data_IF_427874510546
#
_entry.id   IF_427874510546
#
_cell.length_a   1.000
_cell.length_b   1.000
_cell.length_c   1.000
_cell.angle_alpha   90.00
_cell.angle_beta   90.00
_cell.angle_gamma   90.00
#
_symmetry.space_group_name_H-M   'P 1'
#
loop_
_entity.id
_entity.type
_entity.pdbx_description
1 polymer ?
#
# COMPACT_ATOMS: atom_id res chain seq x y z
N UNK A 1 5.23 -9.85 13.25
CA UNK A 1 5.41 -9.01 13.59
C UNK A 1 6.09 -7.45 12.66
N UNK A 2 7.09 -7.82 12.38
CA UNK A 2 7.85 -7.21 11.23
C UNK A 2 7.17 -6.09 10.45
N UNK A 3 5.38 -6.96 9.08
CA UNK A 3 4.99 -6.62 8.64
C UNK A 3 4.63 -5.05 9.24
N UNK A 4 4.41 -5.38 10.18
CA UNK A 4 3.62 -3.99 11.67
C UNK A 4 4.22 -2.84 11.44
N UNK A 5 5.72 -3.36 11.99
CA UNK A 5 6.86 -2.30 11.92
C UNK A 5 7.30 -1.62 10.90
N UNK A 6 7.72 -2.33 9.52
CA UNK A 6 7.48 -1.73 8.85
C UNK A 6 6.36 -1.02 8.33
N UNK A 7 5.08 -1.28 8.01
CA UNK A 7 4.01 -0.62 8.03
C UNK A 7 4.06 0.99 8.66
N UNK A 8 3.84 0.69 9.67
CA UNK A 8 4.05 2.15 11.03
C UNK A 8 4.96 2.77 10.44
N UNK A 9 6.23 2.73 9.99
CA UNK A 9 7.34 3.49 9.30
C UNK A 9 6.94 3.66 8.29
N UNK A 10 6.37 3.45 7.29
CA UNK A 10 6.17 3.22 5.91
C UNK A 10 5.21 4.93 5.94
N UNK A 11 4.14 4.60 7.07
CA UNK A 11 2.49 5.67 7.35
C UNK A 11 3.61 6.55 7.39
N UNK A 12 4.51 6.98 8.27
CA UNK A 12 4.62 8.14 8.59
C UNK A 12 5.47 9.09 7.48
N UNK A 13 5.69 8.10 6.26
CA UNK A 13 6.77 8.97 5.21
C UNK A 13 6.65 8.71 3.63
N UNK A 14 6.11 9.97 2.68
CA UNK A 14 5.81 9.69 1.46
C UNK A 14 7.02 8.81 0.89
N UNK A 15 7.97 8.60 1.48
CA UNK A 15 9.86 8.09 0.79
C UNK A 15 10.49 8.21 1.99
N UNK A 16 11.11 6.94 1.95
CA UNK A 16 12.34 6.67 2.65
C UNK A 16 13.66 6.15 2.07
N UNK A 17 14.51 6.39 2.42
CA UNK A 17 15.54 5.91 1.27
C UNK A 17 16.10 4.41 1.91
N UNK A 18 16.31 3.32 1.78
CA UNK A 18 16.57 1.94 1.78
C UNK A 18 17.93 2.39 2.89
N UNK A 19 18.64 2.66 2.94
CA UNK A 19 19.91 2.92 3.82
C UNK A 19 19.54 3.24 5.04
N UNK A 20 18.29 4.76 4.84
CA UNK A 20 18.20 5.01 6.20
C UNK A 20 17.08 3.67 7.30
N UNK A 21 16.17 3.46 6.25
CA UNK A 21 15.24 2.59 6.58
C UNK A 21 16.25 0.89 7.19
N UNK A 22 17.32 0.51 6.59
CA UNK A 22 18.08 -0.15 6.84
C UNK A 22 18.81 -0.14 8.77
N UNK A 23 19.86 1.24 8.23
CA UNK A 23 20.30 1.60 9.92
C UNK A 23 18.90 1.70 10.92
N UNK A 24 17.73 2.54 10.59
CA UNK A 24 16.98 2.47 11.98
C UNK A 24 16.42 1.12 12.33
N UNK A 25 16.31 0.01 11.46
CA UNK A 25 16.46 -1.32 11.74
C UNK A 25 17.36 -2.26 11.99
N UNK A 26 18.31 -1.71 12.35
CA UNK A 26 19.88 -2.00 12.27
C UNK A 26 20.11 -3.39 11.46
N UNK A 27 19.58 -3.66 10.41
CA UNK A 27 20.26 -4.23 9.16
C UNK A 27 21.06 -4.01 7.99
N UNK A 28 20.99 -5.24 7.43
CA UNK A 28 21.80 -4.67 6.18
C UNK A 28 21.00 -4.60 4.88
N UNK A 29 21.20 -3.61 3.88
CA UNK A 29 20.16 -3.51 3.23
C UNK A 29 19.57 -4.12 2.14
N UNK A 30 20.60 -5.35 1.73
CA UNK A 30 19.97 -6.77 1.07
C UNK A 30 18.99 -7.34 1.79
N UNK A 31 19.26 -7.43 3.02
CA UNK A 31 17.97 -8.20 3.36
C UNK A 31 16.93 -7.51 3.61
N UNK A 32 17.36 -6.15 3.96
CA UNK A 32 15.61 -5.23 4.00
C UNK A 32 14.83 -5.30 2.62
N UNK A 33 15.59 -5.40 1.40
CA UNK A 33 15.31 -4.99 0.53
C UNK A 33 14.85 -6.33 -0.18
N UNK A 34 15.26 -7.88 0.36
CA UNK A 34 14.15 -9.05 0.26
C UNK A 34 12.89 -8.79 0.99
N UNK A 35 12.89 -8.69 2.14
CA UNK A 35 11.92 -9.01 3.68
C UNK A 35 10.83 -8.01 2.75
N UNK A 36 11.22 -6.93 2.14
CA UNK A 36 10.31 -5.90 1.69
C UNK A 36 9.21 -6.36 0.14
N UNK A 37 10.68 -7.22 -0.59
CA UNK A 37 10.12 -7.53 -1.69
C UNK A 37 9.21 -8.45 -1.51
N UNK A 38 8.95 -9.32 -0.47
CA UNK A 38 8.16 -11.00 -0.22
C UNK A 38 7.13 -9.73 -0.10
N UNK A 39 7.26 -8.74 1.06
CA UNK A 39 5.36 -8.74 1.71
C UNK A 39 5.15 -7.54 0.10
N UNK A 40 5.66 -6.85 -0.78
CA UNK A 40 5.02 -6.41 -1.88
C UNK A 40 4.48 -7.08 -2.61
N UNK A 41 5.10 -8.32 -2.95
CA UNK A 41 4.78 -9.51 -3.77
C UNK A 41 2.89 -10.08 -3.23
N UNK A 42 3.32 -10.35 -1.91
CA UNK A 42 1.88 -10.89 -1.10
C UNK A 42 1.09 -9.46 -1.21
N UNK A 43 1.21 -8.45 -1.60
CA UNK A 43 -0.24 -7.26 -1.59
C UNK A 43 -0.28 -6.70 -0.39
N UNK A 44 0.87 -7.26 0.61
CA UNK A 44 0.35 -6.70 2.06
C UNK A 44 1.07 -5.40 2.57
N UNK A 45 1.81 -5.02 1.88
CA UNK A 45 2.32 -3.45 1.78
C UNK A 45 2.28 -2.81 0.86
N UNK A 46 1.61 -1.46 0.49
CA UNK A 46 1.32 -0.67 -0.09
C UNK A 46 2.74 0.21 -0.67
N UNK A 47 3.87 -0.51 -0.71
CA UNK A 47 5.15 0.28 -1.31
C UNK A 47 5.66 -0.05 -2.68
N UNK A 48 6.48 0.73 -3.09
CA UNK A 48 6.73 0.39 -4.38
C UNK A 48 8.71 0.60 -4.33
N UNK A 49 9.57 -0.24 -4.54
CA UNK A 49 11.46 0.13 -4.26
C UNK A 49 11.98 0.29 -5.73
N UNK A 50 12.21 1.85 -5.70
CA UNK A 50 13.33 2.20 -6.93
C UNK A 50 14.67 2.16 -6.19
N UNK A 51 15.22 1.12 -6.91
CA UNK A 51 16.56 0.52 -6.59
C UNK A 51 17.36 1.40 -7.27
N UNK A 52 17.17 1.96 -8.80
CA UNK A 52 18.33 3.42 -8.81
C UNK A 52 18.64 4.76 -8.26
N UNK A 53 17.63 4.55 -7.70
CA UNK A 53 17.42 5.81 -6.73
C UNK A 53 17.63 5.75 -5.08
N UNK A 54 17.69 4.12 -4.53
CA UNK A 54 17.69 3.81 -3.58
C UNK A 54 16.40 4.08 -2.46
N UNK A 55 15.44 3.84 -2.87
CA UNK A 55 14.42 4.55 -2.37
C UNK A 55 12.90 3.96 -1.84
N UNK A 56 12.40 4.02 -1.18
CA UNK A 56 10.93 3.38 -0.96
C UNK A 56 10.43 4.41 -0.96
N UNK A 57 9.21 4.28 -2.12
CA UNK A 57 7.59 4.85 -2.14
C UNK A 57 6.86 4.25 -1.86
N UNK A 58 6.22 5.31 -0.94
CA UNK A 58 4.90 4.86 -0.17
C UNK A 58 3.75 5.41 -1.12
N UNK A 59 2.71 4.42 -1.95
CA UNK A 59 1.81 4.13 -2.43
C UNK A 59 -0.10 4.52 -1.46
N UNK A 60 0.01 5.85 -1.90
CA UNK A 60 -1.40 6.53 -1.90
C UNK A 60 -2.30 5.11 -1.93
N UNK A 61 -3.24 4.43 -0.89
CA UNK A 61 -4.73 3.57 -1.26
C UNK A 61 -5.98 4.59 -1.31
N UNK A 62 -5.30 4.72 -2.57
CA UNK A 62 -6.64 5.47 -3.42
C UNK A 62 -7.97 5.41 -2.99
N UNK A 63 -8.41 6.02 -1.86
CA UNK A 63 -9.86 5.69 -1.38
C UNK A 63 -11.04 5.77 -2.10
N UNK A 64 -10.71 4.21 -2.93
CA UNK A 64 -12.49 3.42 -3.88
C UNK A 64 -13.38 3.57 -2.60
N UNK A 65 -13.99 4.41 -2.00
CA UNK A 65 -15.43 4.09 -1.05
C UNK A 65 -16.35 5.37 -1.85
N UNK A 66 -15.38 6.38 -2.68
CA UNK A 66 -16.37 6.93 -3.42
C UNK A 66 -17.46 6.07 -4.71
N UNK A 67 -16.39 5.46 -5.04
CA UNK A 67 -16.93 4.88 -6.61
C UNK A 67 -17.65 3.13 -6.17
N UNK A 68 -17.23 2.86 -4.84
CA UNK A 68 -17.53 1.71 -4.12
C UNK A 68 -19.27 2.67 -3.62
N UNK A 69 -19.54 3.51 -2.91
CA UNK A 69 -21.05 4.02 -3.31
C UNK A 69 -21.91 4.74 -4.42
N UNK A 70 -21.28 5.05 -5.44
CA UNK A 70 -21.96 5.07 -6.46
C UNK A 70 -22.49 4.11 -7.56
N UNK A 71 -21.34 3.18 -6.98
CA UNK A 71 -21.90 1.41 -8.03
C UNK A 71 -23.05 0.80 -7.07
N UNK A 72 -22.94 0.99 -5.58
CA UNK A 72 -23.87 0.69 -4.70
C UNK A 72 -25.32 1.08 -5.25
N UNK A 73 -25.21 2.78 -5.17
CA UNK A 73 -26.41 3.81 -5.65
C UNK A 73 -27.05 3.14 -7.26
N UNK A 74 -26.03 2.80 -7.98
CA UNK A 74 -26.52 2.70 -9.26
C UNK A 74 -27.04 1.72 -9.58
N UNK A 75 -26.88 0.51 -8.49
CA UNK A 75 -27.52 -0.75 -8.28
C UNK A 75 -28.67 -1.10 -7.88
N UNK A 76 -28.99 0.14 -6.83
CA UNK A 76 -30.47 0.59 -5.79
C UNK A 76 -31.26 0.95 -6.92
N UNK A 77 -31.03 1.96 -7.58
CA UNK A 77 -31.63 2.33 -8.82
C UNK A 77 -31.96 1.34 -10.15
N UNK A 78 -31.25 0.74 -10.49
CA UNK A 78 -31.56 -0.23 -11.53
C UNK A 78 -32.95 -1.33 -10.58
N UNK A 79 -32.34 -1.69 -9.51
CA UNK A 79 -33.64 -2.57 -9.06
C UNK A 79 -34.99 -2.04 -8.71
N UNK A 80 -34.92 -0.75 -8.48
CA UNK A 80 -35.99 -0.21 -8.53
C UNK A 80 -36.78 0.06 -9.45
N UNK A 81 -36.34 0.54 -10.38
CA UNK A 81 -36.61 0.34 -12.33
C UNK A 81 -37.56 -0.94 -12.19
N UNK A 82 -36.77 -2.26 -12.65
CA UNK A 82 -37.14 -3.59 -12.23
C UNK A 82 -38.20 -3.43 -12.05
N UNK A 83 -38.56 -2.93 -10.41
CA UNK A 83 -39.76 -3.94 -9.86
C UNK A 83 -40.91 -2.66 -10.18
N UNK A 84 -40.64 -1.44 -9.79
CA UNK A 84 -41.63 -0.48 -10.24
C UNK A 84 -42.75 -0.26 -11.63
N UNK A 85 -42.73 -1.61 -12.33
CA UNK A 85 -43.32 -1.57 -13.92
C UNK A 85 -43.88 -2.65 -12.96
#
# INVERSE_FOLDING_TARGET
MKLKAYKQLLDSYQFISIANMAQLFGIEEGFLEEDLSTFIVEGRLNCKIDKINGIVLVEEIKDNSLQEIINKGENLVRMIKKNVK
#
